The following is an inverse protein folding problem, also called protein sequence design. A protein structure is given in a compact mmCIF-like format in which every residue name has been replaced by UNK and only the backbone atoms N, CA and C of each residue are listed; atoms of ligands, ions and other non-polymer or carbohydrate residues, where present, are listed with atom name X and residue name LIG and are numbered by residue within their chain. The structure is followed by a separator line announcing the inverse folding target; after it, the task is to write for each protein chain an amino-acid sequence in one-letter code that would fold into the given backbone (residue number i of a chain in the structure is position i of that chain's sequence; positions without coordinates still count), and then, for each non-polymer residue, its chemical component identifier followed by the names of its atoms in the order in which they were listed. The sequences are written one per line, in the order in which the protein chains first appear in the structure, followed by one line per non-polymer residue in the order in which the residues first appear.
data_IF_498206818317
#
_entry.id   IF_498206818317
#
_cell.length_a   1.000
_cell.length_b   1.000
_cell.length_c   1.000
_cell.angle_alpha   90.00
_cell.angle_beta   90.00
_cell.angle_gamma   90.00
#
_symmetry.space_group_name_H-M   'P 1'
#
loop_
_entity.id
_entity.type
_entity.pdbx_description
1 polymer ?
#
# COMPACT_ATOMS: atom_id res chain seq x y z
N UNK A 1 -51.87 13.51 -15.36
CA UNK A 1 -51.56 14.45 -15.65
C UNK A 1 -50.17 14.37 -16.93
N UNK A 2 -50.66 14.04 -17.92
CA UNK A 2 -49.68 14.00 -19.23
C UNK A 2 -49.42 15.10 -19.78
N UNK A 3 -48.04 15.19 -19.77
CA UNK A 3 -47.61 16.43 -20.56
C UNK A 3 -46.67 15.68 -21.71
N UNK A 4 -46.88 15.62 -22.62
CA UNK A 4 -46.73 15.32 -23.92
C UNK A 4 -45.51 16.93 -24.20
N UNK A 5 -44.36 16.75 -24.68
CA UNK A 5 -44.08 18.29 -25.59
C UNK A 5 -43.17 17.55 -26.81
N UNK A 6 -43.98 17.89 -27.90
CA UNK A 6 -43.63 17.51 -29.26
C UNK A 6 -43.41 18.98 -29.58
N UNK A 7 -42.02 18.96 -30.49
CA UNK A 7 -42.12 20.73 -30.91
C UNK A 7 -40.77 19.76 -31.74
N UNK A 8 -41.11 20.35 -33.21
CA UNK A 8 -41.10 20.64 -33.93
C UNK A 8 -39.64 21.15 -35.04
N UNK A 9 -39.44 20.41 -36.06
CA UNK A 9 -38.40 20.68 -37.33
C UNK A 9 -38.16 22.03 -37.49
N UNK A 10 -36.92 22.85 -37.47
CA UNK A 10 -36.54 23.24 -39.01
C UNK A 10 -35.05 23.12 -39.13
N UNK A 11 -34.68 22.87 -39.86
CA UNK A 11 -33.51 22.58 -40.78
C UNK A 11 -32.95 23.83 -41.96
N UNK A 12 -31.91 24.07 -40.96
CA UNK A 12 -30.93 25.47 -41.86
C UNK A 12 -30.12 24.96 -42.26
N UNK A 13 -29.91 24.41 -43.45
CA UNK A 13 -28.45 24.42 -44.23
C UNK A 13 -27.83 24.94 -44.68
N UNK A 14 -27.05 25.48 -43.94
CA UNK A 14 -25.73 26.79 -44.15
C UNK A 14 -24.10 26.03 -45.20
N UNK A 15 -24.42 26.55 -46.16
CA UNK A 15 -23.40 26.29 -46.99
C UNK A 15 -21.60 26.12 -46.94
N UNK A 16 -21.35 24.86 -47.61
CA UNK A 16 -20.31 24.47 -47.38
C UNK A 16 -19.23 25.72 -48.10
N UNK A 17 -18.50 25.53 -47.40
CA UNK A 17 -17.01 26.38 -48.03
C UNK A 17 -15.81 25.61 -47.66
N UNK A 18 -14.74 25.36 -49.16
CA UNK A 18 -14.08 24.74 -48.70
C UNK A 18 -12.73 25.15 -48.73
N UNK A 19 -12.42 25.48 -47.38
CA UNK A 19 -10.83 25.48 -47.09
C UNK A 19 -10.19 24.67 -46.35
N UNK A 20 -9.39 24.00 -47.26
CA UNK A 20 -7.95 23.36 -46.99
C UNK A 20 -8.44 22.35 -45.49
N UNK A 21 -8.93 21.28 -45.47
CA UNK A 21 -8.55 20.10 -44.56
C UNK A 21 -7.11 19.96 -44.44
N UNK A 22 -6.45 20.48 -44.04
CA UNK A 22 -4.81 20.20 -43.04
C UNK A 22 -5.46 18.50 -42.65
N UNK A 23 -4.70 18.04 -43.38
CA UNK A 23 -4.90 16.58 -42.55
C UNK A 23 -3.98 16.34 -41.63
N UNK A 24 -5.16 17.20 -40.36
CA UNK A 24 -4.32 16.85 -39.27
C UNK A 24 -5.01 15.55 -38.74
N UNK A 25 -3.99 14.45 -38.95
CA UNK A 25 -4.16 12.98 -38.24
C UNK A 25 -4.18 13.61 -36.89
N UNK A 26 -5.73 13.05 -36.38
CA UNK A 26 -6.34 12.69 -35.17
C UNK A 26 -5.33 12.93 -34.76
N UNK A 27 -5.46 14.08 -33.02
CA UNK A 27 -4.07 14.66 -32.16
C UNK A 27 -4.68 13.46 -31.22
N UNK A 28 -4.33 11.88 -31.18
CA UNK A 28 -4.27 10.72 -30.60
C UNK A 28 -3.26 10.77 -29.43
N UNK A 29 -2.70 12.01 -29.51
CA UNK A 29 -1.54 12.19 -28.12
C UNK A 29 -2.37 12.85 -26.91
N UNK A 30 -3.42 13.08 -27.21
CA UNK A 30 -4.27 13.84 -26.18
C UNK A 30 -5.07 12.53 -25.65
N UNK A 31 -6.00 11.64 -26.64
CA UNK A 31 -6.89 10.56 -26.10
C UNK A 31 -5.42 9.49 -25.34
N UNK A 32 -4.28 9.09 -25.99
CA UNK A 32 -3.37 8.38 -25.25
C UNK A 32 -3.30 8.55 -23.94
N UNK A 33 -2.95 9.94 -23.70
CA UNK A 33 -3.44 10.28 -22.41
C UNK A 33 -4.34 9.87 -21.88
N UNK A 34 -5.31 10.70 -21.98
CA UNK A 34 -6.69 10.07 -21.32
C UNK A 34 -6.80 9.03 -20.81
N UNK A 35 -6.68 8.03 -21.91
CA UNK A 35 -6.53 6.88 -21.89
C UNK A 35 -5.99 6.03 -20.99
N UNK A 36 -4.68 6.69 -20.90
CA UNK A 36 -3.47 5.96 -19.49
C UNK A 36 -4.25 6.52 -18.28
N UNK A 37 -4.55 7.82 -18.11
CA UNK A 37 -4.72 8.16 -16.91
C UNK A 37 -6.20 7.40 -16.39
N UNK A 38 -6.96 7.11 -16.90
CA UNK A 38 -8.72 6.59 -16.85
C UNK A 38 -8.04 5.20 -16.32
N UNK A 39 -7.01 3.98 -17.35
CA UNK A 39 -6.92 3.34 -16.81
C UNK A 39 -5.94 3.06 -15.74
N UNK A 40 -5.42 4.71 -15.32
CA UNK A 40 -4.62 4.31 -13.62
C UNK A 40 -5.41 4.52 -12.67
N UNK A 41 -6.68 5.62 -12.91
CA UNK A 41 -7.46 5.48 -11.85
C UNK A 41 -8.74 4.64 -11.41
N UNK A 42 -8.80 3.48 -12.51
CA UNK A 42 -9.46 2.27 -12.24
C UNK A 42 -8.80 1.63 -11.88
N UNK A 43 -7.89 1.24 -11.82
CA UNK A 43 -6.57 0.10 -11.06
C UNK A 43 -6.54 1.18 -9.65
N UNK A 44 -6.36 1.88 -9.20
CA UNK A 44 -6.28 2.95 -7.99
C UNK A 44 -7.84 2.52 -7.75
N UNK A 45 -8.96 2.54 -8.01
CA UNK A 45 -9.72 2.40 -7.27
C UNK A 45 -10.62 0.82 -7.17
N UNK A 46 -9.79 -0.19 -7.99
CA UNK A 46 -10.01 -1.47 -7.97
C UNK A 46 -9.31 -1.71 -6.10
N UNK A 47 -7.66 -1.45 -6.43
CA UNK A 47 -6.85 -1.62 -5.16
C UNK A 47 -7.31 -1.29 -3.99
N UNK A 48 -8.21 -0.11 -3.78
CA UNK A 48 -8.59 0.64 -2.98
C UNK A 48 -9.75 -0.51 -2.05
N UNK A 49 -10.47 -0.80 -3.32
CA UNK A 49 -11.48 -2.03 -3.01
C UNK A 49 -11.25 -3.11 -2.21
N UNK A 50 -10.12 -3.44 -2.41
CA UNK A 50 -9.87 -4.54 -2.32
C UNK A 50 -8.59 -4.65 -1.05
N UNK A 51 -8.45 -3.40 -0.98
CA UNK A 51 -7.57 -2.82 0.71
C UNK A 51 -8.76 -2.79 1.71
N UNK A 52 -9.94 -2.21 1.24
CA UNK A 52 -11.06 -2.03 2.30
C UNK A 52 -11.52 -3.21 2.39
N UNK A 53 -11.95 -4.10 1.89
CA UNK A 53 -12.31 -5.66 1.96
C UNK A 53 -11.56 -6.24 2.86
N UNK A 54 -10.10 -5.74 2.64
CA UNK A 54 -9.27 -6.22 3.64
C UNK A 54 -9.58 -6.48 5.27
N UNK A 55 -9.29 -4.38 5.13
CA UNK A 55 -9.37 -3.50 6.88
C UNK A 55 -11.02 -4.27 7.38
N UNK A 56 -12.05 -4.45 6.20
CA UNK A 56 -13.09 -5.26 6.90
C UNK A 56 -13.10 -6.44 7.36
N UNK A 57 -12.03 -6.93 6.85
CA UNK A 57 -11.61 -8.69 7.38
C UNK A 57 -11.11 -8.71 8.86
N UNK A 58 -10.23 -7.76 8.97
CA UNK A 58 -9.10 -7.54 10.14
C UNK A 58 -9.95 -7.13 11.72
N UNK A 59 -8.99 -7.70 12.27
CA UNK A 59 -9.45 -8.15 13.96
C UNK A 59 -9.43 -6.48 14.72
N UNK A 60 -9.88 -6.37 15.64
CA UNK A 60 -9.97 -5.14 16.26
C UNK A 60 -8.73 -4.55 17.03
N UNK A 61 -7.40 -3.68 16.72
CA UNK A 61 -6.82 -3.43 17.19
C UNK A 61 -6.18 -3.95 18.46
N UNK A 62 -7.45 -3.82 19.23
CA UNK A 62 -7.41 -3.44 21.08
C UNK A 62 -7.10 -5.16 21.03
N UNK A 63 -7.99 -6.09 20.74
CA UNK A 63 -7.75 -7.95 20.55
C UNK A 63 -6.36 -7.90 20.66
N UNK A 64 -5.89 -7.47 19.11
CA UNK A 64 -4.59 -8.05 18.62
C UNK A 64 -3.61 -7.25 19.50
N UNK A 65 -3.70 -6.17 20.03
CA UNK A 65 -2.75 -5.63 21.50
C UNK A 65 -2.39 -6.19 22.30
N UNK A 66 -3.67 -6.88 22.84
CA UNK A 66 -3.93 -7.81 24.58
C UNK A 66 -2.98 -9.06 23.99
N UNK A 67 -3.45 -9.76 22.18
CA UNK A 67 -2.80 -10.82 22.69
C UNK A 67 -1.09 -10.66 22.34
N UNK A 68 -1.06 -9.77 21.49
CA UNK A 68 1.03 -9.40 21.07
C UNK A 68 1.35 -8.94 22.57
N UNK A 69 0.77 -8.41 24.04
CA UNK A 69 1.28 -8.06 24.84
C UNK A 69 1.38 -9.54 25.52
N UNK A 70 0.90 -10.74 25.71
CA UNK A 70 0.53 -11.59 26.47
C UNK A 70 1.60 -12.84 25.81
N UNK A 71 2.29 -12.73 24.66
CA UNK A 71 3.19 -13.25 23.62
C UNK A 71 4.34 -12.56 24.15
N UNK A 72 4.71 -11.38 24.11
CA UNK A 72 5.76 -10.65 24.68
C UNK A 72 5.97 -10.69 26.30
N UNK A 73 5.34 -11.20 27.31
CA UNK A 73 5.29 -11.34 28.60
C UNK A 73 5.56 -12.91 28.70
N UNK A 74 4.98 -13.32 27.77
CA UNK A 74 5.31 -15.42 28.24
C UNK A 74 6.88 -15.42 27.80
N UNK A 75 6.88 -14.79 26.81
CA UNK A 75 8.61 -15.30 26.77
C UNK A 75 9.67 -14.38 26.96
N UNK A 76 10.59 -14.78 28.48
CA UNK A 76 12.22 -14.03 28.82
C UNK A 76 13.06 -13.73 28.20
N UNK A 77 13.18 -12.23 27.93
CA UNK A 77 14.14 -12.11 26.67
C UNK A 77 15.55 -11.37 27.63
N UNK A 78 16.03 -12.29 27.43
CA UNK A 78 18.11 -11.91 28.03
C UNK A 78 18.45 -10.32 28.15
N UNK A 79 17.82 -9.52 27.26
CA UNK A 79 18.37 -8.62 26.52
C UNK A 79 17.90 -7.25 27.54
N UNK A 80 16.87 -7.27 28.21
CA UNK A 80 15.88 -6.55 29.31
C UNK A 80 16.43 -6.49 30.52
N UNK A 81 16.42 -5.14 30.73
CA UNK A 81 17.04 -5.02 32.16
C UNK A 81 16.56 -6.33 33.10
N UNK A 82 15.44 -6.22 33.19
CA UNK A 82 14.55 -7.04 34.19
C UNK A 82 13.64 -8.20 33.00
N UNK A 83 14.05 -9.40 33.03
CA UNK A 83 13.45 -10.57 32.77
C UNK A 83 12.39 -10.88 33.47
N UNK A 84 11.28 -11.47 32.68
CA UNK A 84 9.83 -12.24 33.88
C UNK A 84 10.65 -14.03 34.15
N UNK A 85 10.20 -14.70 35.13
CA UNK A 85 10.42 -16.10 34.56
C UNK A 85 12.05 -16.42 35.71
N UNK A 86 12.14 -17.48 35.51
CA UNK A 86 13.66 -17.93 36.25
C UNK A 86 15.09 -17.81 35.18
N UNK A 87 16.28 -17.27 35.77
CA UNK A 87 17.57 -16.89 35.45
C UNK A 87 17.63 -18.32 34.47
N UNK A 88 17.83 -18.15 33.28
CA UNK A 88 18.57 -19.03 32.44
C UNK A 88 19.77 -18.90 32.40
N UNK A 89 21.07 -20.14 33.13
CA UNK A 89 22.25 -20.11 32.69
C UNK A 89 22.80 -20.45 31.54
N UNK A 90 21.90 -20.90 30.45
CA UNK A 90 22.39 -20.72 29.01
C UNK A 90 22.38 -20.26 28.59
N UNK A 91 22.07 -18.89 29.13
CA UNK A 91 22.36 -17.55 28.05
C UNK A 91 23.77 -16.79 28.39
N UNK A 92 24.35 -17.31 30.36
CA UNK A 92 25.38 -16.36 30.41
C UNK A 92 26.97 -16.92 29.66
N UNK A 93 26.07 -18.63 29.32
CA UNK A 93 27.07 -18.73 27.86
C UNK A 93 27.63 -17.72 26.56
N UNK A 94 26.19 -17.39 26.51
CA UNK A 94 26.27 -16.47 25.49
C UNK A 94 27.06 -14.90 25.68
N UNK A 95 26.71 -14.06 27.06
CA UNK A 95 27.54 -12.78 27.73
C UNK A 95 28.84 -13.85 27.95
N UNK A 96 29.44 -14.85 28.12
CA UNK A 96 30.48 -15.10 29.02
C UNK A 96 31.27 -14.72 27.58
N UNK A 97 32.33 -14.40 27.16
CA UNK A 97 33.30 -13.89 26.44
C UNK A 97 34.10 -15.57 26.54
N UNK A 98 35.03 -15.78 25.07
CA UNK A 98 35.60 -17.12 25.15
C UNK A 98 36.40 -17.58 26.68
N UNK A 99 35.79 -18.81 27.28
CA UNK A 99 35.91 -19.15 28.31
C UNK A 99 37.64 -19.78 28.82
N UNK A 100 38.08 -20.06 27.49
CA UNK A 100 39.80 -20.45 26.83
C UNK A 100 40.15 -18.83 26.69
N UNK A 101 40.82 -17.75 27.34
CA UNK A 101 41.81 -17.14 27.39
C UNK A 101 42.82 -17.59 28.40
N UNK A 102 44.01 -17.68 27.98
CA UNK A 102 44.75 -17.86 27.77
C UNK A 102 45.01 -16.56 26.77
N UNK A 103 44.74 -15.51 26.92
CA UNK A 103 44.21 -14.67 26.19
C UNK A 103 45.24 -14.23 24.76
N UNK A 104 44.78 -14.41 23.53
CA UNK A 104 45.82 -13.96 22.67
C UNK A 104 46.10 -12.55 22.94
N UNK A 105 47.56 -12.30 22.70
CA UNK A 105 47.67 -11.02 22.73
C UNK A 105 48.35 -10.36 21.70
N UNK A 106 47.32 -10.35 21.12
CA UNK A 106 47.06 -10.04 19.49
C UNK A 106 46.58 -8.85 20.03
N UNK A 107 47.10 -7.56 19.54
CA UNK A 107 47.24 -6.23 19.31
C UNK A 107 46.30 -5.72 17.93
N UNK A 108 44.91 -5.55 18.22
CA UNK A 108 44.24 -5.48 16.76
C UNK A 108 44.88 -3.97 16.37
N UNK A 109 45.47 -3.87 16.04
CA UNK A 109 46.31 -2.86 14.08
C UNK A 109 45.24 -1.16 14.08
#
# INVERSE_FOLDING_TARGET
MASETASSVDEVAVASSPVAVGVGGADNRGRHRILAELKRVEQDSRFLEEELEELHRTENVSTLCEELLRNIEVIPDPLLPLTNGPPNQLWDRWFEGPQDSQGCRCWIL
#
